data_IF_092947001225
#
_entry.id   IF_092947001225
#
_cell.length_a   1.000
_cell.length_b   1.000
_cell.length_c   1.000
_cell.angle_alpha   90.00
_cell.angle_beta   90.00
_cell.angle_gamma   90.00
#
_symmetry.space_group_name_H-M   'P 1'
#
loop_
_entity.id
_entity.type
_entity.pdbx_description
1 polymer ?
#
# COMPACT_ATOMS: atom_id res chain seq x y z
N UNK A 1 7.73 3.65 17.65
CA UNK A 1 8.01 5.08 17.32
C UNK A 1 9.18 5.85 18.13
N UNK A 2 9.89 6.53 17.90
CA UNK A 2 10.96 6.80 18.38
C UNK A 2 11.07 8.65 18.51
N UNK A 3 10.81 9.56 19.33
CA UNK A 3 10.60 10.84 19.15
C UNK A 3 12.02 11.40 19.27
N UNK A 4 12.54 11.97 18.17
CA UNK A 4 14.18 12.98 18.33
C UNK A 4 13.82 14.51 18.00
N UNK A 5 13.21 15.16 19.19
CA UNK A 5 12.79 16.68 18.83
C UNK A 5 11.28 16.37 19.04
N UNK A 6 10.92 17.15 17.98
CA UNK A 6 9.98 16.76 17.55
C UNK A 6 9.59 15.79 16.39
N UNK A 7 9.96 14.95 16.10
CA UNK A 7 9.83 14.07 14.47
C UNK A 7 9.59 12.77 15.59
N UNK A 8 8.75 12.04 14.26
CA UNK A 8 8.35 10.80 14.68
C UNK A 8 9.34 9.60 13.70
N UNK A 9 9.98 9.38 14.04
CA UNK A 9 10.64 7.93 13.23
C UNK A 9 10.10 6.99 13.27
N UNK A 10 10.14 6.18 12.58
CA UNK A 10 9.45 4.35 12.57
C UNK A 10 10.32 3.92 11.76
N UNK A 11 10.17 2.31 11.71
CA UNK A 11 10.32 1.62 10.77
C UNK A 11 9.44 0.15 11.30
N UNK A 12 8.65 -0.63 9.83
CA UNK A 12 8.64 -2.16 10.21
C UNK A 12 9.24 -2.73 8.88
N UNK A 13 9.74 -3.87 9.35
CA UNK A 13 10.47 -5.30 8.77
C UNK A 13 9.23 -6.29 8.85
N UNK A 14 9.16 -6.41 8.00
CA UNK A 14 8.45 -7.89 7.22
C UNK A 14 9.17 -9.03 6.74
N UNK A 15 9.40 -10.15 6.76
CA UNK A 15 9.90 -11.46 6.08
C UNK A 15 9.06 -12.91 5.77
N UNK A 16 8.71 -12.98 5.23
CA UNK A 16 7.35 -14.52 4.58
C UNK A 16 8.74 -15.27 4.28
N UNK A 17 8.76 -16.63 4.16
CA UNK A 17 9.14 -17.76 3.70
C UNK A 17 8.07 -18.70 3.49
N UNK A 18 7.40 -19.36 2.39
CA UNK A 18 6.73 -19.65 2.35
C UNK A 18 7.54 -21.17 1.61
N UNK A 19 6.80 -22.51 1.79
CA UNK A 19 7.48 -23.55 1.01
C UNK A 19 6.21 -24.46 1.09
N UNK A 20 5.82 -25.28 -0.37
CA UNK A 20 5.23 -26.52 -0.14
C UNK A 20 5.96 -27.71 1.27
N UNK A 21 4.33 -28.42 1.39
CA UNK A 21 4.85 -29.64 2.51
C UNK A 21 3.83 -30.51 1.56
N UNK A 22 4.52 -31.96 2.23
CA UNK A 22 3.94 -33.41 2.18
C UNK A 22 3.29 -33.25 0.84
N UNK A 23 2.18 -33.57 0.39
CA UNK A 23 1.50 -34.01 -0.90
C UNK A 23 1.68 -33.10 -1.84
N UNK A 24 1.83 -31.98 -1.75
CA UNK A 24 1.88 -31.00 -2.75
C UNK A 24 0.82 -30.59 -3.71
N UNK A 25 -0.33 -30.82 -2.90
CA UNK A 25 -1.18 -30.87 -3.59
C UNK A 25 -1.61 -29.70 -4.28
N UNK A 26 -1.55 -28.36 -4.10
CA UNK A 26 -1.27 -27.31 -4.98
C UNK A 26 -0.17 -26.87 -6.06
N UNK A 27 0.36 -27.80 -5.81
CA UNK A 27 1.53 -27.15 -6.78
C UNK A 27 2.94 -27.54 -5.93
N UNK A 28 3.76 -26.82 -6.90
CA UNK A 28 5.51 -26.45 -5.89
C UNK A 28 5.54 -25.18 -5.60
N UNK A 29 5.63 -24.52 -4.23
CA UNK A 29 5.64 -23.50 -3.61
C UNK A 29 7.19 -23.17 -3.13
N UNK A 30 7.98 -22.33 -3.82
CA UNK A 30 8.77 -21.55 -3.12
C UNK A 30 9.12 -20.31 -3.16
N UNK A 31 9.17 -19.59 -2.25
CA UNK A 31 8.31 -18.13 -2.36
C UNK A 31 9.14 -17.22 -0.87
N UNK A 32 9.88 -16.22 -1.15
CA UNK A 32 10.59 -15.40 -0.22
C UNK A 32 9.67 -14.03 -0.41
N UNK A 33 9.20 -13.36 0.36
CA UNK A 33 9.31 -11.78 0.31
C UNK A 33 10.05 -10.95 1.28
N UNK A 34 10.79 -10.09 0.91
CA UNK A 34 10.87 -9.22 2.41
C UNK A 34 10.35 -7.74 2.24
N UNK A 35 9.68 -6.93 3.09
CA UNK A 35 9.33 -5.97 3.01
C UNK A 35 9.58 -4.80 4.04
N UNK A 36 10.08 -3.32 3.69
CA UNK A 36 10.53 -2.65 5.16
C UNK A 36 9.71 -1.38 4.48
N UNK A 37 9.78 -0.67 5.60
CA UNK A 37 8.66 0.54 5.09
C UNK A 37 9.49 1.66 6.52
N UNK A 38 9.86 2.49 6.57
CA UNK A 38 10.26 3.69 7.00
C UNK A 38 9.39 5.21 7.00
N UNK A 39 9.36 5.93 7.92
CA UNK A 39 8.16 6.89 8.29
C UNK A 39 8.95 7.76 9.33
N UNK A 40 9.37 8.99 8.48
CA UNK A 40 9.70 9.86 9.64
C UNK A 40 8.22 11.11 8.79
N UNK A 41 8.09 11.73 10.59
CA UNK A 41 6.81 12.56 10.51
C UNK A 41 7.56 13.55 11.82
N UNK A 42 6.64 15.45 11.16
CA UNK A 42 6.69 16.29 11.88
C UNK A 42 5.83 16.75 11.86
N UNK A 43 4.73 17.41 12.93
CA UNK A 43 3.93 18.26 12.79
C UNK A 43 2.72 17.96 12.15
N UNK A 44 2.09 18.18 10.98
CA UNK A 44 1.03 17.56 10.05
C UNK A 44 1.40 16.77 9.04
N UNK A 45 2.79 16.64 9.04
CA UNK A 45 3.68 15.88 7.88
C UNK A 45 4.38 14.27 7.81
N UNK A 46 3.85 13.35 7.25
CA UNK A 46 4.43 12.07 7.34
C UNK A 46 5.20 11.84 6.00
N UNK A 47 6.47 11.64 6.02
CA UNK A 47 7.47 10.98 4.29
C UNK A 47 7.75 9.64 4.88
N UNK A 48 7.01 8.36 4.01
CA UNK A 48 7.50 6.77 4.02
C UNK A 48 8.03 6.66 2.63
N UNK A 49 8.70 5.79 2.75
CA UNK A 49 9.67 5.09 2.02
C UNK A 49 9.61 3.37 2.26
N UNK A 50 9.03 2.56 1.37
CA UNK A 50 8.88 1.41 1.19
C UNK A 50 10.34 0.33 0.27
N UNK A 51 9.89 -0.62 0.37
CA UNK A 51 10.96 -1.33 -0.49
C UNK A 51 10.12 -2.99 -0.28
N UNK A 52 10.14 -3.92 -1.25
CA UNK A 52 9.56 -4.70 -1.07
C UNK A 52 10.44 -5.42 -2.51
N UNK A 53 10.47 -6.98 -1.85
CA UNK A 53 11.30 -7.91 -2.62
C UNK A 53 10.45 -9.17 -2.67
N UNK A 54 10.38 -9.91 -3.58
CA UNK A 54 9.89 -11.11 -3.64
C UNK A 54 10.99 -12.06 -4.55
N UNK A 55 10.84 -13.03 -3.78
CA UNK A 55 12.14 -14.48 -4.51
C UNK A 55 11.64 -15.68 -4.51
N UNK A 56 12.96 -16.89 -4.65
CA UNK A 56 12.18 -18.06 -5.22
C UNK A 56 11.43 -17.92 -6.15
N UNK A 57 11.00 -19.41 -6.79
CA UNK A 57 10.53 -19.88 -7.77
C UNK A 57 9.34 -19.37 -8.27
N UNK A 58 8.35 -18.64 -7.63
CA UNK A 58 6.35 -18.24 -7.24
C UNK A 58 6.05 -17.15 -7.19
N UNK A 59 5.01 -16.72 -7.05
CA UNK A 59 4.66 -14.98 -6.70
C UNK A 59 4.33 -15.85 -5.60
N UNK A 60 4.45 -14.00 -5.02
CA UNK A 60 3.79 -14.71 -3.26
C UNK A 60 2.75 -15.04 -3.05
N UNK A 61 2.40 -16.00 -2.25
CA UNK A 61 0.85 -17.00 -1.93
C UNK A 61 0.31 -15.78 -1.25
N UNK A 62 -0.55 -15.33 -1.88
CA UNK A 62 -1.75 -15.30 -0.64
C UNK A 62 -2.54 -16.36 0.35
N UNK A 63 -3.28 -15.56 1.07
CA UNK A 63 -3.61 -16.29 2.08
C UNK A 63 -5.02 -15.81 2.28
N UNK A 64 -6.12 -16.67 1.02
CA UNK A 64 -7.52 -15.73 0.93
C UNK A 64 -8.05 -14.58 1.68
N UNK A 65 -8.48 -13.67 1.20
CA UNK A 65 -8.83 -12.55 1.79
C UNK A 65 -8.08 -12.45 3.17
N UNK A 66 -7.02 -12.40 3.32
CA UNK A 66 -5.83 -11.95 4.46
C UNK A 66 -4.97 -10.63 4.11
N UNK A 67 -5.31 -9.85 4.77
CA UNK A 67 -3.78 -8.65 4.97
C UNK A 67 -2.62 -9.12 5.13
N UNK A 68 -1.79 -9.39 3.81
CA UNK A 68 -0.67 -9.92 4.39
C UNK A 68 0.52 -8.63 5.18
N UNK A 69 -0.34 -7.73 5.12
CA UNK A 69 1.00 -6.28 5.78
C UNK A 69 2.11 -5.93 5.43
N UNK A 70 1.93 -6.36 3.98
CA UNK A 70 3.33 -5.82 3.34
C UNK A 70 3.47 -4.42 2.68
N UNK A 71 4.41 -3.32 2.45
CA UNK A 71 4.51 -2.43 2.15
C UNK A 71 3.61 -1.93 0.80
N UNK A 72 3.60 -3.13 0.02
CA UNK A 72 3.26 -2.09 -1.17
C UNK A 72 2.02 -3.25 -1.65
N UNK A 73 1.73 -3.82 -1.00
CA UNK A 73 -0.07 -4.34 -0.81
C UNK A 73 -0.89 -3.03 -0.96
N UNK A 74 -1.21 -2.22 -2.20
CA UNK A 74 -1.65 -1.07 -2.35
C UNK A 74 -3.18 -1.10 -2.76
N UNK A 75 -3.74 -0.19 -3.38
CA UNK A 75 -5.44 -0.02 -4.07
C UNK A 75 -5.38 -0.91 -5.28
N UNK A 76 -4.49 -0.95 -6.27
CA UNK A 76 -4.69 -1.74 -7.02
C UNK A 76 -3.53 -2.90 -7.26
N UNK A 77 -2.68 -2.87 -7.55
CA UNK A 77 -1.21 -3.81 -7.80
C UNK A 77 -1.09 -4.18 -6.10
N UNK A 78 -0.49 -5.38 -6.03
CA UNK A 78 0.19 -5.91 -4.84
C UNK A 78 2.07 -5.59 -4.76
N UNK A 79 2.13 -5.85 -6.12
CA UNK A 79 3.86 -5.67 -6.42
C UNK A 79 4.31 -7.17 -5.77
N UNK A 80 3.81 -7.96 -6.19
CA UNK A 80 3.69 -9.70 -5.43
C UNK A 80 4.52 -10.42 -6.64
N UNK A 81 4.48 -10.39 -7.71
CA UNK A 81 5.21 -11.40 -8.84
C UNK A 81 6.79 -12.09 -8.54
N UNK A 82 6.68 -13.21 -8.92
CA UNK A 82 8.23 -13.97 -9.31
C UNK A 82 9.18 -12.70 -9.59
N UNK A 83 10.43 -12.66 -8.77
CA UNK A 83 11.61 -11.45 -9.11
C UNK A 83 11.20 -10.22 -8.70
N UNK A 84 10.02 -9.81 -8.38
CA UNK A 84 9.41 -8.53 -8.40
C UNK A 84 10.71 -7.66 -7.59
N UNK A 85 11.24 -6.50 -7.66
CA UNK A 85 11.74 -5.88 -6.71
C UNK A 85 10.53 -4.20 -6.76
N UNK A 86 10.02 -4.00 -5.68
CA UNK A 86 9.26 -2.81 -5.88
C UNK A 86 9.54 -1.44 -4.78
N UNK A 87 9.78 -0.25 -5.65
CA UNK A 87 9.71 0.84 -4.08
C UNK A 87 8.74 1.64 -4.09
N UNK A 88 8.45 2.41 -2.94
CA UNK A 88 7.39 3.12 -2.97
C UNK A 88 7.87 4.84 -2.10
N UNK A 89 7.45 5.63 -2.68
CA UNK A 89 7.75 7.04 -2.02
C UNK A 89 5.72 7.56 -1.33
N UNK A 90 5.92 7.75 -0.31
CA UNK A 90 4.44 8.50 0.16
C UNK A 90 4.29 9.42 0.87
N UNK A 91 3.66 10.75 0.91
CA UNK A 91 3.69 11.82 1.64
C UNK A 91 2.24 11.69 2.14
N UNK A 92 2.35 11.89 3.79
CA UNK A 92 1.08 12.30 3.99
C UNK A 92 0.91 13.58 4.67
N UNK A 93 -0.41 14.32 4.89
CA UNK A 93 -1.07 15.76 5.48
C UNK A 93 -1.70 15.30 6.39
N UNK A 94 -2.01 15.66 7.42
CA UNK A 94 -3.23 15.57 8.40
C UNK A 94 -3.40 17.82 8.71
N UNK A 95 -4.52 17.71 8.17
CA UNK A 95 -5.04 19.31 8.26
C UNK A 95 -5.07 19.59 9.82
N UNK A 96 -5.19 19.33 10.47
CA UNK A 96 -5.92 19.47 11.45
C UNK A 96 -5.15 20.61 12.05
N UNK A 97 -3.52 21.04 12.36
CA UNK A 97 -2.88 21.61 12.59
C UNK A 97 -3.15 23.22 11.76
N UNK A 98 -3.72 22.84 10.69
CA UNK A 98 -3.90 24.05 9.65
C UNK A 98 -5.53 24.46 9.88
N UNK A 99 -6.05 24.26 11.35
CA UNK A 99 -7.65 24.61 11.78
C UNK A 99 -8.68 24.00 10.86
N UNK A 100 -8.26 22.69 9.90
CA UNK A 100 -9.34 21.66 9.67
C UNK A 100 -9.22 20.38 10.02
N UNK A 101 -9.83 20.17 11.54
CA UNK A 101 -9.56 18.95 11.68
C UNK A 101 -11.11 17.69 11.14
N UNK A 102 -10.44 16.61 10.76
CA UNK A 102 -11.00 15.45 10.27
C UNK A 102 -10.77 15.53 8.56
N UNK A 103 -9.85 16.78 8.18
CA UNK A 103 -9.36 16.25 6.88
C UNK A 103 -8.03 15.71 6.68
N UNK A 104 -7.60 14.35 5.96
CA UNK A 104 -6.40 14.24 5.79
C UNK A 104 -6.26 14.17 4.31
N UNK A 105 -4.83 13.96 3.69
CA UNK A 105 -4.85 13.68 2.45
C UNK A 105 -3.33 12.64 2.38
N UNK A 106 -3.27 11.86 1.31
CA UNK A 106 -1.68 11.76 0.89
C UNK A 106 -2.00 11.13 -0.75
N UNK A 107 -0.43 11.51 -1.47
CA UNK A 107 0.31 11.15 -2.45
C UNK A 107 0.98 9.88 -1.87
N UNK A 108 0.71 8.67 -2.81
CA UNK A 108 1.78 7.61 -2.84
C UNK A 108 2.24 7.50 -4.65
N UNK A 109 3.49 7.05 -4.54
CA UNK A 109 3.77 6.43 -5.96
C UNK A 109 4.92 4.95 -5.61
N UNK A 110 4.25 3.70 -6.62
CA UNK A 110 5.01 2.64 -6.21
C UNK A 110 5.64 2.27 -7.87
N UNK A 111 6.66 1.57 -8.06
CA UNK A 111 6.84 1.24 -8.75
C UNK A 111 7.36 0.02 -8.77
N UNK A 112 7.30 -1.03 -9.46
CA UNK A 112 8.17 -2.26 -9.30
C UNK A 112 8.61 -2.88 -10.81
N UNK A 113 9.42 -4.24 -11.14
CA UNK A 113 10.51 -4.24 -11.75
C UNK A 113 11.22 -5.74 -11.82
N UNK A 114 11.87 -6.44 -12.73
CA UNK A 114 12.80 -7.67 -12.23
C UNK A 114 11.46 -8.72 -12.85
N UNK A 115 10.42 -8.81 -12.91
CA UNK A 115 9.41 -9.98 -13.14
C UNK A 115 9.50 -10.03 -15.13
N UNK A 116 8.40 -11.43 -14.96
CA UNK A 116 8.31 -11.51 -16.75
C UNK A 116 7.27 -10.31 -17.15
N UNK A 117 7.49 -9.95 -17.95
CA UNK A 117 6.27 -8.90 -18.88
C UNK A 117 5.23 -9.81 -19.69
N UNK A 118 4.35 -9.29 -20.74
CA UNK A 118 3.92 -10.05 -21.36
C UNK A 118 4.70 -10.53 -22.83
N UNK A 119 4.70 -11.35 -23.47
CA UNK A 119 5.81 -12.01 -24.72
C UNK A 119 7.20 -12.25 -24.21
N UNK A 120 7.46 -11.89 -23.36
CA UNK A 120 8.89 -11.98 -22.99
C UNK A 120 9.47 -10.72 -22.59
N UNK A 121 8.66 -9.81 -22.46
CA UNK A 121 9.55 -8.45 -22.11
C UNK A 121 10.20 -8.49 -20.74
N UNK A 122 10.99 -7.59 -20.40
CA UNK A 122 11.06 -7.16 -18.99
C UNK A 122 10.20 -6.57 -18.44
N UNK A 123 9.61 -7.32 -17.32
CA UNK A 123 8.40 -6.59 -16.77
C UNK A 123 8.53 -5.50 -15.69
N UNK A 124 7.55 -4.05 -15.86
CA UNK A 124 7.52 -3.19 -15.24
C UNK A 124 5.99 -2.68 -15.16
N UNK A 125 5.84 -2.22 -14.16
CA UNK A 125 4.46 -1.85 -13.47
C UNK A 125 4.84 -0.47 -12.54
N UNK A 126 4.19 0.38 -12.47
CA UNK A 126 3.65 1.58 -11.42
C UNK A 126 1.95 2.07 -11.19
N UNK A 127 2.26 2.35 -9.73
CA UNK A 127 0.61 2.78 -9.39
C UNK A 127 1.06 4.13 -8.79
N UNK A 128 0.28 5.18 -9.02
CA UNK A 128 -0.30 6.42 -8.23
C UNK A 128 -1.15 6.37 -7.86
N UNK A 129 -1.51 6.76 -6.06
CA UNK A 129 -2.52 7.06 -5.53
C UNK A 129 -2.67 8.49 -5.16
N UNK A 130 -4.23 9.11 -5.19
CA UNK A 130 -4.00 9.90 -4.12
C UNK A 130 -5.54 9.77 -3.56
N UNK A 131 -5.47 10.33 -2.20
CA UNK A 131 -6.54 9.97 -1.46
C UNK A 131 -6.81 11.07 -0.64
N UNK A 132 -7.82 12.13 -0.50
CA UNK A 132 -8.47 13.09 0.46
C UNK A 132 -9.46 12.31 1.23
N UNK A 133 -9.36 12.86 2.27
CA UNK A 133 -10.68 11.88 3.37
C UNK A 133 -11.07 13.00 4.38
N UNK A 134 -12.01 13.10 4.38
CA UNK A 134 -12.88 14.31 5.26
C UNK A 134 -13.81 13.41 6.28
N UNK A 135 -13.96 14.03 7.80
CA UNK A 135 -14.85 13.33 8.50
C UNK A 135 -15.31 14.88 9.19
N UNK A 136 -16.64 14.55 9.25
CA UNK A 136 -17.48 15.75 9.77
C UNK A 136 -17.25 15.56 11.39
N UNK A 137 -16.48 16.63 12.52
CA UNK A 137 -16.00 17.15 13.98
C UNK A 137 -17.32 17.05 14.33
N UNK A 138 -18.38 17.78 14.04
CA UNK A 138 -19.31 18.49 14.79
C UNK A 138 -20.63 18.82 14.53
N UNK A 139 -21.86 18.60 14.85
CA UNK A 139 -23.19 19.22 14.31
C UNK A 139 -24.12 17.60 14.20
N UNK A 140 -25.27 17.72 13.34
CA UNK A 140 -25.99 16.85 13.30
C UNK A 140 -25.56 15.06 12.33
N UNK A 141 -24.50 15.93 11.33
CA UNK A 141 -23.87 14.90 10.72
C UNK A 141 -22.41 14.45 11.42
N UNK A 142 -21.94 14.90 12.24
CA UNK A 142 -20.75 14.50 12.90
C UNK A 142 -20.50 12.54 12.72
N UNK A 143 -19.42 12.36 12.54
CA UNK A 143 -18.81 11.28 11.87
C UNK A 143 -19.16 10.41 10.76
N UNK A 144 -20.31 11.52 9.71
CA UNK A 144 -19.97 11.64 8.67
C UNK A 144 -19.10 11.20 7.81
N UNK A 145 -18.09 10.39 7.32
CA UNK A 145 -16.68 10.31 6.27
C UNK A 145 -17.07 10.67 4.58
N UNK A 146 -16.43 11.71 3.91
CA UNK A 146 -16.23 11.28 2.37
C UNK A 146 -15.01 11.14 2.00
N UNK A 147 -14.60 9.94 1.16
CA UNK A 147 -13.53 10.06 1.00
C UNK A 147 -13.13 9.73 -0.60
N UNK A 148 -12.40 10.36 -0.92
CA UNK A 148 -12.02 10.30 -2.85
C UNK A 148 -11.06 9.81 -3.00
N UNK A 149 -10.63 8.53 -3.64
CA UNK A 149 -9.31 7.68 -3.61
C UNK A 149 -9.51 7.68 -5.57
N UNK A 150 -8.21 8.17 -5.98
CA UNK A 150 -7.70 8.15 -7.51
C UNK A 150 -6.58 7.07 -7.31
N UNK A 151 -6.62 5.75 -8.22
CA UNK A 151 -5.42 5.25 -8.42
C UNK A 151 -5.48 5.58 -10.14
N UNK A 152 -4.00 5.00 -10.60
CA UNK A 152 -3.34 5.43 -12.03
C UNK A 152 -2.07 4.00 -11.92
N UNK A 153 -2.60 2.90 -12.58
CA UNK A 153 -2.13 2.15 -12.82
C UNK A 153 -1.46 1.80 -14.52
N UNK A 154 -0.11 1.51 -14.32
CA UNK A 154 0.67 1.13 -15.94
C UNK A 154 1.27 -0.06 -15.73
N UNK A 155 1.18 -1.18 -16.27
CA UNK A 155 2.16 -2.09 -16.64
C UNK A 155 1.97 -2.91 -17.72
N UNK A 156 3.15 -3.23 -18.19
CA UNK A 156 3.40 -4.48 -18.99
C UNK A 156 3.37 -6.09 -18.62
N UNK A 157 2.72 -5.94 -18.09
CA UNK A 157 2.33 -7.40 -17.04
C UNK A 157 0.46 -7.71 -17.49
N UNK A 158 -0.42 -8.68 -17.33
CA UNK A 158 -1.11 -8.71 -17.83
C UNK A 158 -2.68 -8.39 -17.21
N UNK A 159 -2.43 -6.95 -16.53
CA UNK A 159 -3.52 -5.71 -16.16
C UNK A 159 -3.55 -4.56 -16.65
N UNK A 160 -2.46 -4.94 -17.58
CA UNK A 160 -2.38 -3.25 -18.30
C UNK A 160 -2.56 -1.92 -17.73
N UNK A 161 -3.24 -1.15 -18.55
CA UNK A 161 -2.98 0.44 -17.86
C UNK A 161 -4.37 0.30 -17.39
N UNK A 162 -4.68 1.27 -16.48
CA UNK A 162 -6.25 1.34 -15.57
C UNK A 162 -6.05 2.77 -14.92
N UNK A 163 -7.13 3.68 -14.82
CA UNK A 163 -7.20 4.93 -14.49
C UNK A 163 -8.71 4.22 -13.70
N UNK A 164 -8.85 4.51 -12.17
CA UNK A 164 -9.91 4.42 -10.91
C UNK A 164 -10.23 5.52 -10.30
N UNK A 165 -11.26 6.17 -10.19
CA UNK A 165 -11.80 6.57 -9.28
C UNK A 165 -12.97 6.02 -8.13
N UNK A 166 -12.81 6.40 -6.96
CA UNK A 166 -13.64 5.53 -6.03
C UNK A 166 -14.53 7.34 -5.00
N UNK A 167 -15.41 7.13 -5.13
CA UNK A 167 -16.19 8.00 -4.22
C UNK A 167 -16.36 7.40 -3.27
N UNK A 168 -16.20 7.33 -2.02
CA UNK A 168 -16.66 6.52 -0.33
C UNK A 168 -17.58 7.34 0.62
N UNK A 169 -18.34 6.95 0.78
CA UNK A 169 -19.45 8.05 2.02
C UNK A 169 -19.23 6.69 2.83
N UNK A 170 -18.82 6.95 4.50
CA UNK A 170 -19.46 6.44 5.59
C UNK A 170 -19.80 6.57 6.74
N UNK A 171 -20.52 6.41 7.32
CA UNK A 171 -21.19 7.11 8.63
C UNK A 171 -20.66 5.81 9.55
N UNK A 172 -19.89 6.44 10.81
CA UNK A 172 -19.92 5.51 12.26
C UNK A 172 -20.41 5.98 12.96
N UNK A 173 -21.97 4.79 13.55
CA UNK A 173 -22.56 4.80 14.55
C UNK A 173 -21.96 4.37 15.49
N UNK A 174 -21.55 5.19 16.64
CA UNK A 174 -21.23 4.82 18.38
C UNK A 174 -22.98 3.80 18.98
N UNK A 175 -22.50 1.85 18.97
CA UNK A 175 -23.37 2.06 19.88
C UNK A 175 -22.81 1.83 20.91
N UNK A 176 -23.63 2.75 22.12
CA UNK A 176 -23.63 2.29 23.67
C UNK A 176 -24.40 0.79 23.82
#
# INVERSE_FOLDING_TARGET
>A
MQPIGDWKLGANLAYFDSQDNGRKLGGTLDNDLTSVNLWAGIGAHTLRLGYQKVGGDNAFPFLTETDPYIVNYIQILDFTRKDEKSWQARYDVNFASYGIPGLTAFVRYVTGDGFDGMGGASGKEWERDVDISYVIQQGPLKNLGVRWRNAMVRSNANIGDLDENRLIVSYTIPLM
#
